data_IF_870515139138
#
_entry.id   IF_870515139138
#
_cell.length_a   1.000
_cell.length_b   1.000
_cell.length_c   1.000
_cell.angle_alpha   90.00
_cell.angle_beta   90.00
_cell.angle_gamma   90.00
#
_symmetry.space_group_name_H-M   'P 1'
#
loop_
_entity.id
_entity.type
_entity.pdbx_description
1 polymer ?
#
# COMPACT_ATOMS: atom_id res chain seq x y z
N UNK A 1 -39.15 60.11 -7.97
CA UNK A 1 -38.26 59.40 -7.12
C UNK A 1 -38.29 57.75 -7.12
N UNK A 2 -37.28 57.06 -7.33
CA UNK A 2 -37.43 55.46 -7.05
C UNK A 2 -37.67 54.76 -6.06
N UNK A 3 -39.16 54.37 -6.22
CA UNK A 3 -39.35 53.45 -4.73
C UNK A 3 -38.35 52.35 -4.20
N UNK A 4 -37.72 52.39 -3.36
CA UNK A 4 -36.66 50.59 -3.21
C UNK A 4 -37.58 49.86 -2.61
N UNK A 5 -38.09 49.00 -3.05
CA UNK A 5 -38.68 47.67 -2.45
C UNK A 5 -37.74 47.13 -1.50
N UNK A 6 -37.91 47.11 -0.02
CA UNK A 6 -37.43 46.76 0.84
C UNK A 6 -37.48 45.04 0.78
N UNK A 7 -36.50 44.25 1.16
CA UNK A 7 -36.34 42.78 1.52
C UNK A 7 -37.26 42.71 2.75
N UNK A 8 -38.59 41.69 2.67
CA UNK A 8 -38.91 41.49 3.95
C UNK A 8 -38.76 39.91 4.38
N UNK A 9 -39.12 40.04 6.23
CA UNK A 9 -38.40 39.28 7.35
C UNK A 9 -38.87 37.87 6.69
N UNK A 10 -40.05 38.01 6.15
CA UNK A 10 -40.56 36.67 5.13
C UNK A 10 -39.99 36.16 5.11
N UNK A 11 -39.49 36.41 3.96
CA UNK A 11 -38.67 36.26 2.82
C UNK A 11 -37.22 35.41 2.62
N UNK A 12 -36.83 36.08 3.81
CA UNK A 12 -35.46 35.79 4.33
C UNK A 12 -35.26 34.24 5.19
N UNK A 13 -36.58 34.22 6.32
CA UNK A 13 -37.14 33.28 6.74
C UNK A 13 -37.34 32.08 6.30
N UNK A 14 -38.18 32.10 4.73
CA UNK A 14 -38.58 31.29 4.43
C UNK A 14 -37.27 30.73 3.92
N UNK A 15 -36.14 31.15 2.64
CA UNK A 15 -34.94 30.98 2.76
C UNK A 15 -34.14 29.97 3.24
N UNK A 16 -34.19 30.28 4.62
CA UNK A 16 -33.15 29.52 5.52
C UNK A 16 -33.68 28.34 6.29
N UNK A 17 -35.70 28.52 6.23
CA UNK A 17 -35.80 27.36 6.37
C UNK A 17 -35.80 26.17 5.41
N UNK A 18 -35.99 26.36 3.72
CA UNK A 18 -35.32 25.75 2.40
C UNK A 18 -34.37 25.37 2.59
N UNK A 19 -32.98 26.09 2.63
CA UNK A 19 -31.70 25.50 2.92
C UNK A 19 -31.37 24.65 4.18
N UNK A 20 -32.24 25.06 5.38
CA UNK A 20 -31.87 24.18 6.32
C UNK A 20 -32.69 22.72 6.09
N UNK A 21 -33.95 22.31 5.46
CA UNK A 21 -33.93 21.10 4.77
C UNK A 21 -33.56 20.79 4.04
N UNK A 22 -32.79 20.84 2.65
CA UNK A 22 -31.71 20.30 1.73
C UNK A 22 -31.16 20.07 2.59
N UNK A 23 -30.17 20.92 3.58
CA UNK A 23 -29.24 20.82 3.92
C UNK A 23 -29.29 19.10 4.86
N UNK A 24 -30.10 19.30 5.90
CA UNK A 24 -30.89 17.80 6.53
C UNK A 24 -30.63 16.11 5.84
N UNK A 25 -31.29 16.72 4.10
CA UNK A 25 -31.34 15.06 3.84
C UNK A 25 -30.11 14.84 3.20
N UNK A 26 -29.27 15.91 2.59
CA UNK A 26 -28.38 15.88 1.62
C UNK A 26 -26.83 15.35 2.52
N UNK A 27 -27.06 15.75 3.95
CA UNK A 27 -25.68 15.49 4.34
C UNK A 27 -25.26 14.19 4.84
N UNK A 28 -26.03 13.65 4.87
CA UNK A 28 -26.07 11.21 5.02
C UNK A 28 -25.32 11.42 3.90
N UNK A 29 -26.18 12.13 2.73
CA UNK A 29 -25.43 11.58 1.11
C UNK A 29 -24.23 11.78 0.90
N UNK A 30 -23.70 12.94 1.42
CA UNK A 30 -22.42 13.80 1.33
C UNK A 30 -21.33 12.53 1.80
N UNK A 31 -21.75 12.40 3.13
CA UNK A 31 -20.91 11.49 3.54
C UNK A 31 -20.54 10.36 3.07
N UNK A 32 -21.33 9.28 2.68
CA UNK A 32 -21.20 8.27 2.08
C UNK A 32 -20.35 8.38 0.78
N UNK A 33 -20.82 9.38 0.05
CA UNK A 33 -20.03 9.70 -1.36
C UNK A 33 -18.56 10.17 -1.26
N UNK A 34 -18.26 10.72 -0.16
CA UNK A 34 -16.84 10.72 0.04
C UNK A 34 -15.92 9.28 0.60
N UNK A 35 -16.68 8.47 1.61
CA UNK A 35 -16.24 7.10 1.59
C UNK A 35 -15.83 6.32 0.40
N UNK A 36 -17.25 6.58 -0.28
CA UNK A 36 -17.06 5.51 -1.57
C UNK A 36 -15.87 6.00 -2.86
N UNK A 37 -15.48 7.25 -2.52
CA UNK A 37 -14.43 7.69 -3.52
C UNK A 37 -13.04 7.70 -2.81
N UNK A 38 -13.33 7.29 -1.14
CA UNK A 38 -11.63 6.84 -0.73
C UNK A 38 -11.33 5.78 -1.35
N UNK A 39 -12.33 4.50 -1.11
CA UNK A 39 -12.14 3.33 -1.62
C UNK A 39 -11.65 3.25 -2.93
N UNK A 40 -13.00 3.83 -3.92
CA UNK A 40 -12.04 3.80 -5.25
C UNK A 40 -10.98 3.92 -5.33
N UNK A 41 -10.34 5.50 -4.58
CA UNK A 41 -8.74 6.04 -5.02
C UNK A 41 -7.92 5.33 -4.71
N UNK A 42 -8.29 4.16 -3.53
CA UNK A 42 -7.63 3.14 -2.94
C UNK A 42 -7.32 1.72 -4.14
N UNK A 43 -8.38 1.55 -4.89
CA UNK A 43 -8.85 0.57 -5.86
C UNK A 43 -8.24 0.84 -6.79
N UNK A 44 -8.08 2.17 -7.42
CA UNK A 44 -7.66 2.68 -8.71
C UNK A 44 -5.67 2.79 -8.55
N UNK A 45 -5.43 2.82 -7.32
CA UNK A 45 -3.82 2.83 -6.99
C UNK A 45 -3.04 1.63 -6.80
N UNK A 46 -4.06 0.45 -6.57
CA UNK A 46 -4.03 -0.89 -6.41
C UNK A 46 -3.93 -1.49 -7.95
N UNK A 47 -4.95 -1.01 -8.92
CA UNK A 47 -4.55 -1.66 -10.04
C UNK A 47 -3.87 -1.01 -10.61
N UNK A 48 -3.35 0.31 -10.92
CA UNK A 48 -2.20 1.06 -10.95
C UNK A 48 -0.94 0.63 -10.67
N UNK A 49 -0.81 -0.17 -9.50
CA UNK A 49 0.49 -0.71 -8.94
C UNK A 49 0.49 -1.88 -9.58
N UNK A 50 -0.57 -2.72 -9.72
CA UNK A 50 -0.46 -4.05 -10.93
C UNK A 50 0.08 -3.79 -12.17
N UNK A 51 -0.50 -2.86 -12.66
CA UNK A 51 -0.36 -2.29 -14.38
C UNK A 51 1.16 -1.86 -14.37
N UNK A 52 1.79 -1.34 -13.13
CA UNK A 52 2.84 -0.62 -12.88
C UNK A 52 3.99 -2.11 -13.00
N UNK A 53 3.88 -2.90 -12.35
CA UNK A 53 4.17 -4.53 -12.12
C UNK A 53 4.64 -5.10 -13.22
N UNK A 54 3.57 -5.44 -13.49
CA UNK A 54 3.27 -6.62 -14.81
C UNK A 54 4.12 -5.60 -16.31
N UNK A 55 4.14 -4.24 -16.26
CA UNK A 55 4.79 -3.64 -17.20
C UNK A 55 6.66 -3.71 -17.21
N UNK A 56 6.71 -3.46 -15.85
CA UNK A 56 8.23 -3.67 -15.49
C UNK A 56 8.62 -4.84 -15.40
N UNK A 57 7.88 -5.94 -15.12
CA UNK A 57 8.03 -7.61 -15.64
C UNK A 57 8.31 -7.87 -16.97
N UNK A 58 7.37 -7.32 -17.91
CA UNK A 58 7.66 -7.62 -19.45
C UNK A 58 8.94 -6.96 -20.13
N UNK A 59 9.37 -5.73 -19.31
CA UNK A 59 10.27 -5.00 -19.48
C UNK A 59 11.66 -5.65 -19.22
N UNK A 60 10.97 -5.90 -17.74
CA UNK A 60 12.99 -7.30 -17.35
C UNK A 60 12.68 -8.59 -18.32
N UNK A 61 12.10 -9.10 -18.68
CA UNK A 61 11.50 -10.01 -19.63
C UNK A 61 12.54 -9.85 -20.61
N UNK A 62 12.37 -8.95 -21.10
CA UNK A 62 12.21 -8.43 -22.91
C UNK A 62 14.45 -8.22 -22.90
N UNK A 63 14.20 -7.70 -21.54
CA UNK A 63 16.08 -7.58 -21.35
C UNK A 63 16.88 -8.68 -20.90
N UNK A 64 15.85 -9.68 -20.61
CA UNK A 64 16.82 -11.18 -20.18
C UNK A 64 17.19 -10.92 -18.68
N UNK A 65 16.50 -10.22 -17.80
CA UNK A 65 16.03 -9.95 -16.39
C UNK A 65 15.46 -10.70 -15.07
N UNK A 66 14.33 -11.35 -15.77
CA UNK A 66 13.19 -11.77 -15.36
C UNK A 66 13.83 -12.31 -13.98
N UNK A 67 14.98 -13.42 -14.19
CA UNK A 67 15.04 -14.51 -13.37
C UNK A 67 16.28 -13.35 -12.27
N UNK A 68 16.12 -12.71 -12.42
CA UNK A 68 17.92 -11.95 -12.26
C UNK A 68 17.59 -11.33 -9.86
N UNK A 69 18.53 -12.06 -9.42
CA UNK A 69 18.23 -11.76 -8.26
C UNK A 69 18.22 -10.07 -7.94
N UNK A 70 18.77 -9.53 -8.09
CA UNK A 70 18.89 -7.93 -8.16
C UNK A 70 19.49 -7.35 -9.46
N UNK A 71 18.61 -6.41 -9.43
CA UNK A 71 18.99 -5.89 -11.37
C UNK A 71 18.18 -4.70 -11.32
N UNK A 72 18.13 -3.62 -12.31
CA UNK A 72 17.70 -2.19 -12.85
C UNK A 72 16.99 -2.43 -14.39
N UNK A 73 16.19 -2.09 -14.64
CA UNK A 73 15.17 -2.02 -15.48
C UNK A 73 14.83 -0.36 -16.00
N UNK A 74 15.38 0.05 -17.14
CA UNK A 74 14.70 1.89 -17.02
C UNK A 74 15.06 2.56 -15.29
N UNK A 75 16.45 2.27 -14.91
CA UNK A 75 15.88 3.19 -13.90
C UNK A 75 15.13 2.42 -12.26
N UNK A 76 14.37 1.32 -12.80
CA UNK A 76 13.59 0.64 -11.31
C UNK A 76 14.29 -0.32 -11.13
N UNK A 77 14.63 -0.33 -9.77
CA UNK A 77 14.79 -2.12 -9.26
C UNK A 77 14.08 -2.61 -9.44
N UNK A 78 15.02 -3.79 -9.48
CA UNK A 78 13.47 -4.85 -9.83
C UNK A 78 14.41 -6.46 -9.30
N UNK A 79 13.83 -7.42 -8.58
CA UNK A 79 14.13 -8.34 -8.31
C UNK A 79 12.87 -9.80 -8.74
N UNK A 80 13.73 -10.85 -9.43
CA UNK A 80 13.18 -11.54 -10.38
C UNK A 80 11.68 -11.13 -11.71
N UNK A 81 12.48 -9.90 -11.98
CA UNK A 81 11.75 -9.14 -12.99
C UNK A 81 10.62 -8.19 -12.39
N UNK A 82 10.18 -8.33 -11.33
CA UNK A 82 9.20 -7.61 -10.50
C UNK A 82 9.92 -5.99 -9.50
N UNK A 83 9.17 -5.46 -9.62
CA UNK A 83 9.51 -4.32 -8.93
C UNK A 83 9.62 -4.09 -7.60
N UNK A 84 11.01 -3.85 -6.45
CA UNK A 84 11.41 -4.14 -5.42
C UNK A 84 10.73 -2.75 -4.60
N UNK A 85 10.33 -3.45 -3.57
CA UNK A 85 9.47 -2.00 -2.63
C UNK A 85 9.87 -0.80 -2.58
N UNK A 86 11.30 -0.40 -3.11
CA UNK A 86 11.95 0.80 -3.65
C UNK A 86 12.12 1.24 -4.89
N UNK A 87 11.80 0.30 -5.56
CA UNK A 87 11.28 0.25 -7.55
C UNK A 87 10.41 0.40 -7.73
N UNK A 88 8.99 -0.01 -6.89
CA UNK A 88 7.44 0.34 -7.29
C UNK A 88 6.88 1.59 -7.30
N UNK A 89 7.81 2.72 -6.31
CA UNK A 89 7.89 4.15 -5.73
C UNK A 89 8.44 4.88 -7.38
N UNK A 90 9.25 4.22 -7.42
CA UNK A 90 9.90 4.95 -8.80
C UNK A 90 9.14 5.11 -10.16
N UNK A 91 8.04 3.94 -9.91
CA UNK A 91 7.08 3.70 -11.19
C UNK A 91 5.73 4.40 -11.24
N UNK A 92 5.54 5.13 -10.50
CA UNK A 92 4.35 5.84 -9.99
C UNK A 92 4.84 7.39 -10.33
N UNK A 93 4.29 7.69 -11.63
CA UNK A 93 4.85 9.14 -12.02
C UNK A 93 3.29 9.78 -11.09
N UNK A 94 3.64 11.27 -10.81
CA UNK A 94 2.88 12.14 -10.09
C UNK A 94 2.26 11.61 -8.91
N UNK A 95 3.24 11.21 -7.51
CA UNK A 95 2.89 11.27 -6.40
C UNK A 95 2.74 12.06 -5.43
N UNK A 96 1.65 13.16 -5.92
CA UNK A 96 1.81 14.19 -5.13
C UNK A 96 0.61 14.25 -4.01
N UNK A 97 -0.27 13.42 -4.53
CA UNK A 97 -1.82 12.75 -3.46
C UNK A 97 -1.19 11.73 -2.47
N UNK A 98 -0.06 11.03 -2.89
CA UNK A 98 0.13 9.80 -2.04
C UNK A 98 1.47 9.85 -1.36
N UNK A 99 1.31 9.49 0.27
CA UNK A 99 2.31 9.29 0.59
C UNK A 99 2.76 8.21 0.86
N UNK A 100 4.08 7.77 0.59
CA UNK A 100 4.85 6.46 0.67
C UNK A 100 5.28 6.82 1.70
N UNK A 101 5.76 5.29 2.83
CA UNK A 101 6.44 4.40 3.61
C UNK A 101 6.83 3.45 3.24
N UNK A 102 8.34 3.39 2.80
CA UNK A 102 8.87 2.24 2.53
C UNK A 102 9.77 1.69 3.94
N UNK A 103 9.48 0.36 4.20
CA UNK A 103 10.06 -0.18 5.22
C UNK A 103 10.69 -1.53 4.13
N UNK A 104 12.17 -1.64 4.52
CA UNK A 104 13.47 -1.75 4.09
C UNK A 104 13.82 -2.82 5.02
N UNK A 105 14.39 -4.07 4.27
CA UNK A 105 15.66 -4.68 5.33
C UNK A 105 16.26 -4.61 6.08
N UNK A 106 16.82 -3.11 5.78
CA UNK A 106 17.83 -2.41 6.44
C UNK A 106 17.13 -1.85 7.78
N UNK A 107 16.15 -1.45 7.90
CA UNK A 107 15.16 -0.62 8.47
C UNK A 107 14.77 -2.12 9.61
N UNK A 108 14.23 -3.16 9.17
CA UNK A 108 14.34 -4.15 9.86
C UNK A 108 15.45 -5.02 10.94
N UNK A 109 16.45 -4.68 10.03
CA UNK A 109 18.19 -4.84 10.60
C UNK A 109 18.14 -4.20 12.02
N UNK A 110 17.91 -2.64 12.25
CA UNK A 110 18.19 -2.14 13.15
C UNK A 110 16.98 -2.64 14.32
N UNK A 111 15.99 -3.08 14.22
CA UNK A 111 14.48 -3.63 15.00
C UNK A 111 14.94 -5.15 15.80
N UNK A 112 15.92 -5.95 14.88
CA UNK A 112 16.42 -7.00 15.15
C UNK A 112 17.54 -7.05 15.24
N UNK A 113 18.77 -7.25 15.83
CA UNK A 113 20.17 -7.27 16.04
C UNK A 113 20.39 -9.19 15.58
N UNK A 114 20.15 -9.72 13.99
CA UNK A 114 20.86 -11.14 14.12
C UNK A 114 20.84 -10.98 12.43
N UNK A 115 22.51 -11.44 12.56
CA UNK A 115 22.81 -12.11 11.15
C UNK A 115 22.00 -12.57 9.93
N UNK A 116 20.93 -13.29 10.20
CA UNK A 116 19.44 -13.42 9.46
C UNK A 116 18.98 -12.32 8.85
N UNK A 117 18.59 -11.53 9.29
CA UNK A 117 18.33 -10.81 8.50
C UNK A 117 18.80 -9.78 7.11
N UNK A 118 20.12 -10.34 7.08
CA UNK A 118 21.19 -9.67 6.46
C UNK A 118 20.81 -10.81 4.55
N UNK A 119 19.92 -11.97 4.66
CA UNK A 119 19.49 -12.78 3.87
C UNK A 119 18.02 -12.49 3.44
N UNK A 120 17.03 -11.59 4.38
CA UNK A 120 15.72 -11.40 3.72
C UNK A 120 15.98 -10.08 2.90
N UNK A 121 15.70 -9.95 1.63
CA UNK A 121 15.73 -8.67 1.15
C UNK A 121 14.19 -8.23 0.47
N UNK A 122 12.95 -8.84 1.17
CA UNK A 122 11.85 -8.39 1.45
C UNK A 122 11.45 -6.66 1.76
N UNK A 123 11.09 -5.90 0.81
CA UNK A 123 10.93 -4.76 1.75
C UNK A 123 9.00 -4.58 1.50
N UNK A 124 8.06 -4.08 2.04
CA UNK A 124 6.79 -3.48 2.01
C UNK A 124 6.65 -2.09 1.67
N UNK A 125 6.12 -1.51 1.31
CA UNK A 125 5.86 0.04 0.86
C UNK A 125 4.69 0.32 1.24
N UNK A 126 3.88 1.30 2.05
CA UNK A 126 2.27 1.72 2.47
C UNK A 126 2.20 2.89 1.48
N UNK A 127 1.09 2.88 0.91
CA UNK A 127 0.62 4.45 0.03
C UNK A 127 -0.54 4.78 1.07
N UNK A 128 -0.57 5.57 1.84
CA UNK A 128 -1.28 6.12 2.40
C UNK A 128 -1.92 7.74 1.67
N UNK A 129 -3.09 7.80 2.00
CA UNK A 129 -3.58 9.70 1.37
C UNK A 129 -3.53 11.08 2.45
N UNK A 130 -3.12 10.00 3.81
CA UNK A 130 -2.23 11.18 5.00
C UNK A 130 -0.84 10.60 4.83
N UNK A 131 -0.80 12.38 5.21
CA UNK A 131 1.32 12.07 5.41
C UNK A 131 0.94 11.35 6.80
N UNK A 132 1.58 10.67 7.52
CA UNK A 132 2.29 9.69 8.02
C UNK A 132 3.88 9.85 8.62
N UNK A 133 4.33 11.19 8.99
CA UNK A 133 5.47 11.24 9.10
C UNK A 133 5.60 12.49 9.38
N UNK A 134 6.05 12.78 10.88
CA UNK A 134 6.62 14.26 11.18
C UNK A 134 8.17 13.88 11.46
N UNK A 135 9.09 14.70 11.31
CA UNK A 135 10.66 15.36 11.20
C UNK A 135 10.96 14.63 12.29
N UNK A 136 11.59 13.51 12.67
CA UNK A 136 11.83 12.57 14.06
C UNK A 136 11.49 11.42 14.37
N UNK A 137 10.07 11.00 13.89
CA UNK A 137 9.38 9.70 13.90
C UNK A 137 10.09 8.33 13.63
N UNK A 138 10.24 7.70 14.10
CA UNK A 138 11.00 5.87 14.37
C UNK A 138 10.35 5.85 13.17
N UNK A 139 10.12 4.33 12.29
CA UNK A 139 9.75 3.95 11.62
C UNK A 139 8.46 3.18 11.70
N UNK A 140 8.99 2.65 13.17
CA UNK A 140 7.52 2.08 13.72
C UNK A 140 6.59 2.66 14.10
N UNK A 141 7.08 4.15 14.77
CA UNK A 141 5.71 4.54 14.79
C UNK A 141 5.06 5.08 13.82
N UNK A 142 5.54 5.56 12.74
CA UNK A 142 4.98 5.79 11.14
C UNK A 142 4.01 4.35 11.09
N UNK A 143 4.53 2.95 10.89
CA UNK A 143 4.14 1.60 10.31
C UNK A 143 2.80 1.72 11.23
N UNK A 144 2.53 1.97 12.55
CA UNK A 144 1.73 1.65 13.57
C UNK A 144 0.87 3.24 13.46
N UNK A 145 1.28 3.95 12.92
CA UNK A 145 0.07 5.31 12.70
C UNK A 145 -0.86 5.03 11.73
N UNK A 146 -0.20 4.51 10.33
CA UNK A 146 -0.96 4.30 9.41
C UNK A 146 -2.05 2.94 9.38
N UNK A 147 -1.40 2.34 10.62
CA UNK A 147 -2.69 0.71 10.50
C UNK A 147 -3.62 1.67 11.54
N UNK A 148 -3.25 2.24 12.56
CA UNK A 148 -4.62 2.44 12.77
C UNK A 148 -5.62 3.66 12.34
N UNK A 149 -5.09 4.00 10.70
CA UNK A 149 -5.83 5.09 9.92
C UNK A 149 -6.74 4.08 9.02
N UNK A 150 -6.75 2.59 9.04
CA UNK A 150 -6.69 1.40 8.38
C UNK A 150 -7.46 1.69 6.53
N UNK A 151 -6.49 2.78 6.35
CA UNK A 151 -7.39 3.62 4.75
C UNK A 151 -5.70 3.44 4.19
N UNK A 152 -5.20 2.40 2.99
CA UNK A 152 -3.77 2.56 2.14
C UNK A 152 -3.84 0.93 2.04
N UNK A 153 -2.85 0.81 1.31
CA UNK A 153 -2.58 0.36 0.00
C UNK A 153 -0.82 -0.52 0.40
N UNK A 154 -0.77 -1.24 0.72
CA UNK A 154 0.47 -1.77 1.04
C UNK A 154 0.81 -2.88 -0.14
N UNK A 155 1.69 -2.72 -1.11
CA UNK A 155 3.16 -3.20 -1.38
C UNK A 155 4.04 -4.36 -1.07
N UNK A 156 3.66 -5.77 -1.21
CA UNK A 156 5.03 -6.40 -0.64
C UNK A 156 5.50 -6.85 -2.08
N UNK A 157 6.81 -6.73 -1.97
CA UNK A 157 7.44 -7.16 -2.63
C UNK A 157 8.35 -8.90 -2.24
N UNK A 158 8.76 -9.35 -3.41
CA UNK A 158 9.20 -10.60 -4.15
C UNK A 158 10.65 -10.93 -2.68
N UNK A 159 10.55 -11.62 -2.09
CA UNK A 159 11.88 -12.21 -1.37
C UNK A 159 12.85 -12.40 -2.39
N UNK A 160 14.28 -12.04 -2.76
CA UNK A 160 15.32 -13.04 -3.19
C UNK A 160 16.25 -13.27 -2.09
N UNK A 161 16.45 -14.60 -1.89
CA UNK A 161 17.46 -15.49 -1.17
C UNK A 161 18.53 -15.32 -1.85
N UNK A 162 19.71 -15.19 -1.93
CA UNK A 162 21.19 -14.80 -2.63
C UNK A 162 21.35 -16.48 -3.26
N UNK A 163 21.05 -17.10 -4.48
CA UNK A 163 21.09 -18.27 -5.15
C UNK A 163 22.30 -17.48 -5.94
N UNK A 164 23.89 -17.41 -5.00
CA UNK A 164 24.61 -17.65 -5.17
C UNK A 164 25.67 -19.07 -5.18
N UNK A 165 24.96 -20.10 -5.40
CA UNK A 165 25.60 -21.46 -6.88
C UNK A 165 24.47 -21.97 -7.32
N UNK A 166 25.20 -22.33 -8.11
CA UNK A 166 24.66 -23.49 -9.09
C UNK A 166 23.02 -24.11 -9.27
N UNK A 167 22.14 -23.39 -10.21
CA UNK A 167 21.64 -24.84 -11.07
C UNK A 167 20.86 -26.11 -10.11
N UNK A 168 20.09 -25.45 -9.10
CA UNK A 168 18.98 -26.23 -9.03
C UNK A 168 17.65 -25.69 -8.89
N UNK A 169 16.40 -25.57 -9.55
CA UNK A 169 15.32 -24.98 -9.85
C UNK A 169 14.65 -25.28 -7.61
N UNK A 170 14.00 -23.93 -7.50
CA UNK A 170 13.08 -23.70 -6.47
C UNK A 170 13.17 -25.35 -5.65
N UNK A 171 13.56 -25.28 -4.79
CA UNK A 171 13.67 -26.30 -3.38
C UNK A 171 12.96 -25.07 -2.03
N UNK A 172 11.45 -25.96 -2.45
CA UNK A 172 10.60 -25.24 -1.27
C UNK A 172 10.93 -24.14 -0.46
N UNK A 173 10.22 -22.80 -0.72
CA UNK A 173 9.84 -21.72 -0.47
C UNK A 173 8.98 -21.84 0.91
N UNK A 174 8.30 -22.71 1.25
CA UNK A 174 7.46 -22.44 2.65
C UNK A 174 7.99 -22.60 3.93
N UNK A 175 9.14 -23.54 3.99
CA UNK A 175 10.01 -23.56 5.27
C UNK A 175 10.17 -22.02 5.75
N UNK A 176 11.25 -21.56 4.88
CA UNK A 176 11.69 -20.18 4.87
C UNK A 176 10.62 -19.15 4.93
N UNK A 177 9.56 -19.16 4.32
CA UNK A 177 8.21 -18.06 4.62
C UNK A 177 7.76 -18.52 6.15
N UNK A 178 7.58 -19.60 6.85
CA UNK A 178 7.25 -19.94 7.94
C UNK A 178 8.19 -19.54 8.85
N UNK A 179 9.48 -19.26 8.46
CA UNK A 179 10.41 -18.77 9.56
C UNK A 179 10.15 -17.38 9.69
N UNK A 180 10.29 -16.43 8.03
CA UNK A 180 9.95 -14.94 7.89
C UNK A 180 8.42 -14.56 8.84
N UNK A 181 7.47 -15.36 8.39
CA UNK A 181 6.50 -15.31 9.04
C UNK A 181 6.40 -15.04 10.46
N UNK A 182 6.89 -16.34 11.07
CA UNK A 182 6.58 -16.22 12.62
C UNK A 182 7.77 -15.81 13.21
N UNK A 183 8.92 -15.70 12.68
CA UNK A 183 10.19 -15.19 13.50
C UNK A 183 10.49 -13.71 12.97
N UNK A 184 10.51 -13.20 12.15
CA UNK A 184 10.78 -11.63 11.99
C UNK A 184 9.41 -10.63 11.37
N UNK A 185 8.34 -11.41 11.01
CA UNK A 185 7.48 -10.04 10.74
C UNK A 185 6.25 -10.83 12.00
N UNK A 186 6.16 -11.70 12.36
CA UNK A 186 5.43 -11.43 13.70
C UNK A 186 5.81 -10.83 14.93
N UNK A 187 6.84 -10.87 15.45
CA UNK A 187 7.31 -9.97 16.29
C UNK A 187 6.80 -8.35 15.84
N UNK A 188 6.82 -8.05 14.97
CA UNK A 188 7.02 -6.34 14.48
C UNK A 188 5.09 -5.78 14.00
N UNK A 189 4.30 -7.18 13.88
CA UNK A 189 3.34 -7.39 14.02
C UNK A 189 2.84 -6.43 12.42
N UNK A 190 3.82 -6.76 11.65
CA UNK A 190 3.79 -6.48 9.99
C UNK A 190 3.63 -7.67 9.16
N UNK A 191 3.29 -9.12 10.12
CA UNK A 191 2.96 -10.62 9.04
C UNK A 191 1.46 -10.47 8.47
N UNK A 192 0.74 -9.73 9.49
CA UNK A 192 -0.51 -9.15 9.05
C UNK A 192 -0.58 -8.07 7.75
N UNK A 193 0.06 -7.97 6.81
CA UNK A 193 0.58 -7.62 5.91
C UNK A 193 1.06 -8.15 4.57
N UNK A 194 1.36 -9.35 4.79
CA UNK A 194 1.86 -10.25 4.03
C UNK A 194 0.80 -11.41 3.97
N UNK A 195 0.50 -11.21 2.66
CA UNK A 195 -0.81 -12.32 2.76
C UNK A 195 -0.49 -13.99 2.29
N UNK A 196 0.63 -14.05 1.99
CA UNK A 196 1.30 -15.66 2.37
C UNK A 196 1.17 -16.37 3.86
N UNK A 197 1.18 -15.09 4.72
CA UNK A 197 1.98 -15.53 6.56
C UNK A 197 0.29 -16.06 6.59
N UNK A 198 0.65 -16.90 7.51
CA UNK A 198 -0.54 -17.96 8.20
C UNK A 198 -1.67 -17.06 8.79
N UNK A 199 -1.54 -15.38 9.31
CA UNK A 199 -2.24 -14.52 9.88
C UNK A 199 -3.27 -14.26 9.20
N UNK A 200 -2.83 -13.77 7.90
CA UNK A 200 -3.88 -13.02 6.82
C UNK A 200 -4.78 -14.26 6.71
N UNK A 201 -5.10 -15.29 6.91
CA UNK A 201 -6.07 -16.37 6.12
C UNK A 201 -7.00 -16.62 6.52
N UNK A 202 -7.20 -15.85 7.41
CA UNK A 202 -8.91 -15.58 8.09
C UNK A 202 -9.57 -14.38 8.15
N UNK A 203 -9.32 -13.14 7.72
CA UNK A 203 -9.95 -11.80 7.44
C UNK A 203 -10.24 -11.34 6.59
N UNK A 204 -10.16 -11.98 4.98
CA UNK A 204 -11.13 -11.43 4.04
C UNK A 204 -10.80 -12.33 2.82
N UNK A 205 -12.41 -12.58 2.86
CA UNK A 205 -12.71 -13.25 1.68
C UNK A 205 -12.69 -12.57 0.16
N UNK A 206 -12.85 -11.67 0.16
CA UNK A 206 -13.07 -10.60 -0.85
C UNK A 206 -11.66 -10.18 -1.87
N UNK A 207 -10.58 -10.32 -0.93
CA UNK A 207 -9.09 -10.17 -1.45
C UNK A 207 -8.18 -10.32 -2.22
N UNK A 208 -8.28 -9.62 -3.73
CA UNK A 208 -7.81 -10.04 -4.48
C UNK A 208 -5.79 -10.48 -4.36
N UNK A 209 -5.64 -11.31 -3.52
CA UNK A 209 -4.26 -11.97 -2.82
C UNK A 209 -4.23 -13.07 -3.48
N UNK A 210 -2.33 -12.03 -4.44
CA UNK A 210 -1.76 -13.30 -4.42
C UNK A 210 -1.15 -13.85 -3.41
N UNK A 211 -1.55 -15.46 -3.39
CA UNK A 211 -1.13 -16.35 -2.43
C UNK A 211 0.22 -16.90 -2.65
N UNK A 212 0.75 -16.55 -4.15
CA UNK A 212 2.02 -17.49 -4.16
C UNK A 212 3.39 -16.36 -4.26
N UNK A 213 4.30 -16.63 -3.01
CA UNK A 213 5.72 -16.10 -2.75
C UNK A 213 5.99 -15.23 -3.69
N UNK A 214 6.28 -15.87 -5.00
CA UNK A 214 6.97 -15.62 -6.40
C UNK A 214 6.73 -14.58 -7.16
N UNK A 215 5.61 -13.72 -6.36
CA UNK A 215 5.07 -12.84 -7.22
C UNK A 215 4.89 -11.51 -6.20
N UNK A 216 4.79 -10.17 -6.66
CA UNK A 216 4.40 -9.19 -5.55
C UNK A 216 3.14 -9.07 -5.42
N UNK A 217 2.80 -8.69 -3.59
CA UNK A 217 1.39 -8.73 -3.69
C UNK A 217 0.68 -7.46 -3.09
N UNK A 218 -0.33 -7.23 -3.59
CA UNK A 218 -0.78 -5.76 -3.61
C UNK A 218 -2.19 -6.01 -2.70
N UNK A 219 -2.09 -5.64 -1.22
CA UNK A 219 -3.15 -5.47 -0.55
C UNK A 219 -3.88 -3.81 -0.03
N UNK A 220 -5.09 -3.85 0.06
CA UNK A 220 -5.97 -2.87 0.01
C UNK A 220 -6.40 -3.20 1.11
N UNK A 221 -6.55 -1.84 2.05
CA UNK A 221 -6.85 -1.80 3.66
C UNK A 221 -7.60 -0.77 3.26
N UNK A 222 -9.23 -0.83 3.31
CA UNK A 222 -10.43 -0.10 3.13
C UNK A 222 -10.87 0.56 4.61
N UNK A 223 -11.31 -1.02 5.16
CA UNK A 223 -12.31 -0.95 6.58
C UNK A 223 -12.18 0.43 7.42
N UNK A 224 -11.48 1.31 7.21
CA UNK A 224 -12.01 2.88 8.11
C UNK A 224 -11.24 3.85 7.52
N UNK A 225 -11.62 4.08 5.90
CA UNK A 225 -11.52 5.30 5.22
C UNK A 225 -13.31 6.00 5.38
#
# INVERSE_FOLDING_TARGET
MKRRYGFTLIELVVVIVIVGILAVVAAPKFLQLSHDARDADLEGLAASLRTSTETVYGKAAIVGKETLPNATVDGVAIANGYPTAKGITTTLQNTHDWHMVTVTPSDLGNWLESSMLRKIKTGLTFFTLKAYGEKGQSLKQQVKAIDAGQCYVVYVDVAHSDSSKTGNKTKNPGWFWGFVCGKILAPLGIDKYVPWCPTHQKSDANSHLNSNPTQPAIVVVDSGC
#
